data_IF_774309240514
#
_entry.id   IF_774309240514
#
_cell.length_a   1.000
_cell.length_b   1.000
_cell.length_c   1.000
_cell.angle_alpha   90.00
_cell.angle_beta   90.00
_cell.angle_gamma   90.00
#
_symmetry.space_group_name_H-M   'P 1'
#
loop_
_entity.id
_entity.type
_entity.pdbx_description
1 polymer ?
#
# COMPACT_ATOMS: atom_id res chain seq x y z
N UNK A 1 -16.67 -12.13 -3.03
CA UNK A 1 -16.13 -10.69 -3.01
C UNK A 1 -15.44 -10.25 -2.60
N UNK A 2 -14.60 -9.74 -3.04
CA UNK A 2 -12.78 -9.12 -3.23
C UNK A 2 -12.89 -7.92 -2.38
N UNK A 3 -12.22 -7.27 -1.64
CA UNK A 3 -12.44 -5.93 -0.38
C UNK A 3 -10.92 -5.97 -0.14
N UNK A 4 -10.74 -3.95 -0.08
CA UNK A 4 -8.88 -3.61 0.84
C UNK A 4 -10.29 -2.80 1.33
N UNK A 5 -9.32 -2.84 2.41
CA UNK A 5 -9.26 -2.28 3.70
C UNK A 5 -7.77 -1.64 3.72
N UNK A 6 -6.85 -0.10 3.70
CA UNK A 6 -5.97 0.58 4.29
C UNK A 6 -6.86 0.54 5.77
N UNK A 7 -5.82 -0.62 6.59
CA UNK A 7 -6.18 -0.43 8.21
C UNK A 7 -5.13 0.65 8.98
N UNK A 8 -4.55 1.16 8.39
CA UNK A 8 -3.69 1.70 8.63
C UNK A 8 -2.75 2.97 7.62
N UNK A 9 -2.82 4.36 7.27
CA UNK A 9 -1.69 4.57 6.03
C UNK A 9 -1.37 5.98 6.60
N UNK A 10 0.06 6.14 6.62
CA UNK A 10 0.82 7.07 6.58
C UNK A 10 2.12 6.89 7.69
N UNK A 11 2.97 8.00 7.72
CA UNK A 11 4.31 8.33 8.22
C UNK A 11 4.48 7.25 9.92
N UNK A 12 3.20 7.13 10.51
CA UNK A 12 3.01 6.68 11.85
C UNK A 12 2.51 4.85 11.92
N UNK A 13 2.02 4.29 10.46
CA UNK A 13 2.39 3.00 10.21
C UNK A 13 1.18 3.07 9.40
N UNK A 14 1.80 1.63 8.73
CA UNK A 14 1.30 1.64 7.34
C UNK A 14 0.76 0.12 7.41
N UNK A 15 -0.49 -0.73 7.12
CA UNK A 15 -1.07 -1.59 6.93
C UNK A 15 -2.28 -1.64 6.02
N UNK A 16 -2.20 -2.93 5.21
CA UNK A 16 -3.48 -3.24 4.61
C UNK A 16 -4.02 -4.31 4.51
N UNK A 17 -5.34 -4.51 4.49
CA UNK A 17 -6.25 -5.42 4.54
C UNK A 17 -6.57 -5.74 3.52
N UNK A 18 -6.57 -7.11 2.64
CA UNK A 18 -7.35 -7.72 1.58
C UNK A 18 -8.19 -9.12 1.54
N UNK A 19 -9.12 -8.90 1.31
CA UNK A 19 -10.03 -10.32 1.46
C UNK A 19 -11.00 -10.76 0.31
N UNK A 20 -11.08 -11.89 0.61
CA UNK A 20 -11.71 -12.41 -0.41
C UNK A 20 -12.31 -13.64 0.11
N UNK A 21 -13.25 -14.31 -0.75
CA UNK A 21 -14.07 -15.68 -0.49
C UNK A 21 -13.25 -16.63 0.52
N UNK A 22 -11.66 -17.08 -0.06
CA UNK A 22 -11.20 -18.47 -0.09
C UNK A 22 -10.08 -17.50 1.25
N UNK A 23 -9.67 -16.56 1.86
CA UNK A 23 -8.68 -16.00 2.52
C UNK A 23 -8.79 -14.64 2.28
N UNK A 24 -7.89 -14.27 3.15
CA UNK A 24 -7.44 -12.72 3.61
C UNK A 24 -5.91 -12.92 3.67
N UNK A 25 -5.40 -11.30 3.28
CA UNK A 25 -4.19 -11.06 3.37
C UNK A 25 -3.79 -9.42 4.20
N UNK A 26 -2.16 -9.84 4.15
CA UNK A 26 -2.04 -8.51 5.31
C UNK A 26 -0.56 -7.82 4.43
N UNK A 27 -0.66 -6.85 3.99
CA UNK A 27 0.18 -5.94 3.70
C UNK A 27 0.76 -4.85 4.61
N UNK A 28 1.77 -5.30 5.69
CA UNK A 28 2.59 -4.19 6.36
C UNK A 28 1.65 -4.70 7.77
N UNK A 29 2.42 -4.64 8.82
CA UNK A 29 1.94 -4.37 10.31
C UNK A 29 2.99 -3.37 10.99
N UNK A 30 2.54 -1.94 10.69
CA UNK A 30 3.10 -0.49 10.63
C UNK A 30 2.82 -0.06 12.05
N UNK A 31 1.44 -0.68 12.80
CA UNK A 31 1.22 -0.53 14.43
C UNK A 31 0.83 -1.72 14.95
N UNK A 32 0.50 -1.31 16.27
CA UNK A 32 1.24 -2.19 17.58
C UNK A 32 0.29 -3.35 17.11
N UNK A 33 0.36 -4.68 17.86
CA UNK A 33 -0.44 -5.81 17.44
C UNK A 33 -2.27 -5.73 17.83
N UNK A 34 -2.28 -4.80 19.16
CA UNK A 34 -3.62 -4.22 19.66
C UNK A 34 -3.87 -3.56 18.99
N UNK A 35 -3.85 -2.55 18.15
CA UNK A 35 -4.15 -1.87 17.33
C UNK A 35 -5.01 -2.52 15.75
N UNK A 36 -3.84 -3.08 15.14
CA UNK A 36 -3.74 -3.79 14.25
C UNK A 36 -5.04 -4.87 14.28
N UNK A 37 -5.05 -5.47 15.29
CA UNK A 37 -6.10 -6.73 15.68
C UNK A 37 -7.70 -6.03 15.87
N UNK A 38 -7.66 -4.03 16.04
CA UNK A 38 -8.79 -4.04 16.99
C UNK A 38 -9.21 -3.35 15.03
N UNK A 39 -8.39 -2.91 14.54
CA UNK A 39 -8.74 -2.06 12.80
C UNK A 39 -9.44 -3.41 12.07
N UNK A 40 -8.54 -4.08 12.04
CA UNK A 40 -8.86 -5.86 11.33
C UNK A 40 -10.64 -6.01 11.47
N UNK A 41 -10.83 -6.32 12.37
CA UNK A 41 -11.65 -6.82 13.44
C UNK A 41 -13.09 -5.48 12.92
N UNK A 42 -12.89 -4.18 12.63
CA UNK A 42 -13.80 -3.31 12.24
C UNK A 42 -13.69 -2.91 11.04
N UNK A 43 -12.64 -4.14 10.40
CA UNK A 43 -13.09 -4.09 9.02
C UNK A 43 -13.40 -5.20 8.54
N UNK A 44 -14.19 -6.18 9.66
CA UNK A 44 -14.79 -7.38 9.28
C UNK A 44 -13.91 -8.90 9.24
N UNK A 45 -13.04 -8.47 9.72
CA UNK A 45 -11.46 -9.28 9.25
C UNK A 45 -11.60 -9.71 10.65
N UNK A 46 -10.62 -11.39 10.88
CA UNK A 46 -10.00 -11.88 11.90
C UNK A 46 -8.62 -12.41 12.04
N UNK A 47 -7.93 -12.62 12.85
CA UNK A 47 -6.44 -12.97 12.86
C UNK A 47 -6.03 -13.90 12.04
N UNK A 48 -7.36 -14.72 12.31
CA UNK A 48 -7.19 -16.29 12.60
C UNK A 48 -7.58 -16.66 11.09
N UNK A 49 -8.00 -15.87 10.14
CA UNK A 49 -8.45 -15.61 8.58
C UNK A 49 -7.41 -15.42 7.81
N UNK A 50 -6.48 -14.72 8.45
CA UNK A 50 -5.08 -13.94 7.24
C UNK A 50 -3.86 -15.23 7.12
N UNK A 51 -3.96 -15.44 5.61
CA UNK A 51 -3.25 -16.29 5.56
C UNK A 51 -1.60 -16.32 5.15
N UNK A 52 -1.49 -15.58 4.82
CA UNK A 52 -0.19 -14.70 4.67
C UNK A 52 0.57 -13.15 4.87
N UNK A 53 1.30 -12.56 5.46
CA UNK A 53 1.68 -11.24 5.26
C UNK A 53 2.79 -10.70 4.37
N UNK A 54 2.33 -9.96 3.81
CA UNK A 54 3.09 -9.13 2.63
C UNK A 54 4.26 -8.29 2.90
N UNK A 55 5.23 -7.96 3.41
CA UNK A 55 5.95 -7.04 3.97
C UNK A 55 6.67 -6.21 2.45
N UNK A 56 6.30 -4.89 2.35
CA UNK A 56 6.94 -3.80 1.49
C UNK A 56 8.21 -3.72 1.40
N UNK A 57 8.84 -2.98 2.63
CA UNK A 57 10.13 -3.13 3.17
C UNK A 57 10.16 -2.58 4.42
N UNK A 58 11.58 -2.79 4.76
CA UNK A 58 12.00 -2.74 6.42
C UNK A 58 11.70 -1.64 7.31
N UNK A 59 11.33 -0.27 7.04
CA UNK A 59 11.04 0.76 7.38
C UNK A 59 10.00 0.77 8.62
N UNK A 60 10.62 1.16 9.42
CA UNK A 60 9.87 1.15 11.24
C UNK A 60 7.90 1.29 10.89
N UNK A 61 7.65 2.33 10.38
CA UNK A 61 6.38 2.48 10.22
C UNK A 61 5.47 1.26 9.27
N UNK A 62 6.03 0.31 8.73
CA UNK A 62 5.19 -0.81 7.64
C UNK A 62 6.05 -2.10 8.56
N UNK A 63 6.88 -2.46 9.70
CA UNK A 63 6.78 -3.54 10.57
C UNK A 63 6.79 -3.42 12.11
N UNK A 64 6.34 -2.38 12.86
CA UNK A 64 6.63 -1.85 14.77
C UNK A 64 5.79 -3.02 14.80
N UNK A 65 4.79 -3.53 14.45
CA UNK A 65 3.71 -4.93 14.73
C UNK A 65 4.12 -6.10 14.31
N UNK A 66 5.10 -6.75 14.00
CA UNK A 66 5.27 -7.64 12.79
C UNK A 66 5.63 -8.86 14.10
N UNK A 67 6.90 -8.27 14.80
CA UNK A 67 7.23 -9.57 15.33
C UNK A 67 6.51 -9.89 16.71
N UNK A 68 5.38 -8.89 17.21
CA UNK A 68 4.13 -9.27 18.37
C UNK A 68 2.95 -10.23 17.32
N UNK A 69 3.21 -9.61 15.95
CA UNK A 69 1.91 -10.68 15.14
C UNK A 69 2.47 -11.91 14.94
N UNK A 70 3.80 -12.22 14.43
CA UNK A 70 4.17 -13.28 14.27
C UNK A 70 4.04 -14.50 15.30
N UNK A 71 4.71 -14.19 16.59
CA UNK A 71 4.56 -14.48 17.77
C UNK A 71 2.98 -15.28 18.00
N UNK A 72 2.13 -14.18 18.00
CA UNK A 72 1.08 -14.75 17.53
C UNK A 72 0.34 -15.93 16.73
N UNK A 73 0.51 -15.92 15.93
CA UNK A 73 -0.16 -15.93 14.40
C UNK A 73 0.64 -17.36 14.07
N UNK A 74 2.10 -17.28 13.79
CA UNK A 74 2.86 -17.57 13.24
C UNK A 74 2.70 -17.67 12.09
N UNK A 75 2.46 -16.56 11.51
CA UNK A 75 2.33 -16.55 9.83
C UNK A 75 3.37 -16.77 9.08
N UNK A 76 3.62 -16.80 7.66
CA UNK A 76 4.50 -16.89 6.12
C UNK A 76 4.10 -15.61 6.19
N UNK A 77 5.95 -14.76 5.90
CA UNK A 77 6.32 -13.52 5.75
C UNK A 77 6.70 -13.78 4.49
N UNK A 78 6.01 -12.64 3.36
CA UNK A 78 6.22 -13.39 2.00
C UNK A 78 7.11 -11.49 1.65
N UNK A 79 7.91 -11.66 1.21
CA UNK A 79 8.81 -10.25 0.47
C UNK A 79 9.51 -10.67 0.00
N UNK A 80 10.57 -9.45 -0.76
CA UNK A 80 12.02 -9.51 -1.80
C UNK A 80 12.83 -10.22 -0.71
N UNK A 81 13.60 -10.89 -1.14
CA UNK A 81 14.83 -11.20 -0.61
C UNK A 81 15.63 -10.47 0.14
N UNK A 82 15.69 -9.36 -0.68
CA UNK A 82 16.42 -7.98 0.00
C UNK A 82 15.69 -7.60 1.59
N UNK A 83 14.52 -7.64 1.08
CA UNK A 83 13.61 -7.24 2.31
C UNK A 83 13.59 -8.36 3.39
N UNK A 84 13.75 -9.70 3.30
CA UNK A 84 13.93 -10.72 3.96
C UNK A 84 15.17 -10.26 5.14
N UNK A 85 16.25 -10.36 4.34
CA UNK A 85 17.41 -10.27 4.59
C UNK A 85 17.61 -9.21 5.14
N UNK A 86 17.20 -7.68 5.47
CA UNK A 86 17.20 -6.61 6.38
C UNK A 86 16.12 -6.95 7.38
N UNK A 87 14.85 -7.74 7.56
CA UNK A 87 13.74 -7.82 8.61
C UNK A 87 15.17 -9.12 9.40
N UNK A 88 15.87 -10.14 9.02
CA UNK A 88 16.27 -10.88 9.73
C UNK A 88 18.26 -10.47 10.59
N UNK A 89 18.86 -9.70 9.76
CA UNK A 89 19.62 -9.02 10.41
C UNK A 89 19.45 -8.04 11.16
N UNK A 90 18.44 -7.03 11.54
CA UNK A 90 17.72 -6.22 12.24
C UNK A 90 16.97 -6.90 13.57
N UNK A 91 16.86 -8.09 13.89
CA UNK A 91 15.67 -9.14 14.65
C UNK A 91 14.60 -8.75 14.88
N UNK A 92 13.88 -8.38 13.56
CA UNK A 92 12.37 -8.00 13.39
C UNK A 92 11.74 -9.28 12.81
N UNK A 93 12.10 -10.66 12.89
CA UNK A 93 11.49 -11.71 13.00
C UNK A 93 11.59 -12.85 14.21
N UNK A 94 10.42 -13.50 14.71
CA UNK A 94 11.01 -14.37 15.69
C UNK A 94 11.85 -15.57 14.95
N UNK A 95 12.44 -16.29 15.83
CA UNK A 95 13.10 -17.63 15.62
C UNK A 95 11.96 -18.47 14.80
N UNK A 96 12.97 -19.26 13.79
CA UNK A 96 11.33 -20.38 13.21
C UNK A 96 10.31 -19.94 12.38
N UNK A 97 10.36 -18.07 12.29
CA UNK A 97 9.69 -17.55 11.25
C UNK A 97 9.26 -17.97 9.66
N UNK A 98 8.34 -18.63 9.37
CA UNK A 98 8.54 -19.25 7.53
C UNK A 98 8.59 -18.06 7.14
N UNK A 99 9.19 -18.08 6.25
CA UNK A 99 9.48 -16.94 5.29
C UNK A 99 9.67 -17.44 4.10
N UNK A 100 9.00 -16.89 2.90
CA UNK A 100 8.56 -16.97 1.22
C UNK A 100 9.53 -15.70 0.70
N UNK A 101 10.53 -15.99 -0.75
CA UNK A 101 10.80 -15.05 -1.23
C UNK A 101 9.70 -14.81 -2.71
N UNK A 102 9.51 -13.68 -2.87
CA UNK A 102 8.65 -13.57 -3.86
C UNK A 102 9.58 -12.09 -4.74
N UNK A 103 10.92 -12.65 -5.61
CA UNK A 103 11.06 -12.11 -6.68
C UNK A 103 11.21 -13.08 -8.07
N UNK A 104 11.36 -12.02 -8.78
CA UNK A 104 11.07 -12.15 -10.20
C UNK A 104 9.85 -12.40 -10.86
N UNK A 105 9.08 -13.08 -11.98
CA UNK A 105 8.07 -13.38 -12.37
C UNK A 105 7.32 -14.37 -12.02
N UNK A 106 8.18 -15.25 -10.98
CA UNK A 106 6.89 -16.25 -10.31
C UNK A 106 6.10 -15.67 -9.40
N UNK A 107 5.14 -15.72 -9.29
CA UNK A 107 4.03 -15.42 -8.22
C UNK A 107 3.80 -16.25 -7.16
N UNK A 108 3.82 -15.90 -5.95
CA UNK A 108 2.67 -16.37 -4.82
C UNK A 108 1.29 -16.42 -4.87
N UNK A 109 1.22 -18.10 -4.70
CA UNK A 109 0.02 -18.60 -4.97
C UNK A 109 -0.39 -19.12 -3.20
N UNK A 110 -1.46 -18.96 -3.27
CA UNK A 110 -2.51 -18.81 -1.83
C UNK A 110 -4.19 -18.43 -1.63
N UNK A 111 -4.28 -20.02 -1.31
CA UNK A 111 -6.01 -19.99 -1.16
C UNK A 111 -7.03 -19.55 -2.69
N UNK A 112 -5.81 -20.10 -3.76
CA UNK A 112 -7.02 -19.43 -5.35
C UNK A 112 -6.51 -17.90 -5.55
N UNK A 113 -5.76 -17.22 -4.51
CA UNK A 113 -5.40 -16.15 -4.57
C UNK A 113 -3.43 -16.01 -5.53
N UNK A 114 -3.46 -14.98 -6.73
CA UNK A 114 -2.54 -15.04 -7.16
C UNK A 114 -1.31 -13.71 -6.89
N UNK A 115 -0.39 -13.68 -6.32
CA UNK A 115 0.06 -12.70 -5.49
C UNK A 115 1.21 -12.08 -6.49
N UNK A 116 1.57 -11.11 -7.70
CA UNK A 116 2.45 -10.44 -7.84
C UNK A 116 2.94 -9.57 -7.01
N UNK A 117 4.85 -9.13 -7.34
CA UNK A 117 5.41 -8.48 -6.68
C UNK A 117 6.07 -7.37 -7.94
N UNK A 118 6.53 -6.57 -7.93
CA UNK A 118 6.85 -5.15 -7.98
C UNK A 118 7.47 -4.52 -7.38
N UNK A 119 8.93 -4.08 -8.04
CA UNK A 119 10.31 -3.17 -7.19
C UNK A 119 9.13 -1.42 -7.31
N UNK A 120 9.40 -0.79 -5.92
CA UNK A 120 8.82 0.51 -5.82
C UNK A 120 10.42 1.52 -6.10
N UNK A 121 10.58 2.15 -6.41
CA UNK A 121 11.63 3.56 -5.84
C UNK A 121 11.78 3.93 -4.93
N UNK A 122 12.36 3.73 -3.60
CA UNK A 122 12.13 4.50 -2.23
C UNK A 122 13.50 3.82 -1.88
N UNK A 123 14.00 4.83 -0.62
CA UNK A 123 15.33 4.37 -0.11
C UNK A 123 15.55 3.11 0.48
N UNK A 124 15.26 2.22 0.02
CA UNK A 124 15.79 0.83 0.31
C UNK A 124 15.59 0.19 -0.57
N UNK A 125 16.51 -1.00 -0.12
CA UNK A 125 17.04 -1.95 -1.05
C UNK A 125 15.87 -3.08 -1.88
N UNK A 126 15.23 -3.14 -0.67
CA UNK A 126 14.27 -4.42 -1.42
C UNK A 126 13.01 -3.85 -1.90
N UNK A 127 12.14 -2.74 -1.85
CA UNK A 127 11.14 -2.28 -1.70
C UNK A 127 9.77 -2.27 -2.72
N UNK A 128 8.75 -2.83 -2.19
CA UNK A 128 8.01 -3.44 -3.32
C UNK A 128 6.38 -2.79 -3.31
N UNK A 129 5.78 -2.70 -4.07
CA UNK A 129 4.15 -3.45 -4.17
C UNK A 129 3.93 -4.28 -4.52
N UNK A 130 2.50 -5.07 -4.24
CA UNK A 130 1.89 -6.04 -4.93
C UNK A 130 0.43 -5.72 -5.33
N UNK A 131 0.61 -6.57 -6.29
CA UNK A 131 -1.26 -7.04 -6.38
C UNK A 131 -1.28 -8.16 -6.32
N UNK A 132 -2.91 -8.22 -6.08
CA UNK A 132 -3.89 -9.38 -5.97
C UNK A 132 -4.68 -9.66 -6.52
N UNK A 133 -4.07 -10.82 -7.82
CA UNK A 133 -5.19 -11.27 -8.45
C UNK A 133 -6.15 -12.31 -7.55
N UNK A 134 -7.41 -11.92 -7.03
CA UNK A 134 -8.25 -12.64 -6.22
C UNK A 134 -9.03 -13.89 -7.22
N UNK A 135 -9.38 -14.99 -6.05
CA UNK A 135 -10.14 -16.15 -7.13
C UNK A 135 -11.50 -15.78 -7.39
N UNK A 136 -12.36 -14.71 -7.43
CA UNK A 136 -13.40 -13.86 -8.22
C UNK A 136 -12.86 -12.89 -9.64
N UNK A 137 -11.28 -13.14 -9.65
CA UNK A 137 -11.10 -12.26 -11.09
C UNK A 137 -10.63 -10.78 -10.87
N UNK A 138 -10.97 -10.16 -9.38
CA UNK A 138 -10.97 -8.97 -9.34
C UNK A 138 -9.23 -8.80 -9.20
N UNK A 139 -8.87 -7.65 -9.62
CA UNK A 139 -7.34 -7.26 -9.72
C UNK A 139 -6.96 -6.15 -8.80
N UNK A 140 -6.34 -6.52 -7.62
CA UNK A 140 -5.75 -5.02 -6.25
C UNK A 140 -4.29 -4.71 -6.09
N UNK A 141 -4.33 -3.70 -6.34
CA UNK A 141 -3.11 -3.51 -6.21
C UNK A 141 -2.88 -2.44 -4.88
N UNK A 142 -1.84 -2.64 -4.37
CA UNK A 142 -1.15 -1.66 -3.37
C UNK A 142 0.50 -1.37 -3.87
N UNK A 143 0.60 -0.03 -3.82
CA UNK A 143 1.74 1.14 -4.49
C UNK A 143 1.63 2.34 -3.20
N UNK A 144 2.26 2.12 -2.65
CA UNK A 144 3.01 3.09 -1.47
C UNK A 144 4.60 2.93 -1.34
N UNK A 145 5.17 4.23 -1.13
CA UNK A 145 6.91 4.10 -0.90
C UNK A 145 7.22 4.18 -2.10
N UNK A 146 7.22 5.21 -2.89
CA UNK A 146 7.52 5.64 -3.79
C UNK A 146 8.29 6.69 -4.79
N UNK A 147 9.44 7.02 -4.75
CA UNK A 147 9.61 9.03 -5.35
C UNK A 147 9.83 8.59 -6.52
N UNK A 148 8.87 8.16 -7.69
CA UNK A 148 8.46 8.01 -9.23
C UNK A 148 7.53 6.54 -9.40
N UNK A 149 7.08 6.99 -10.16
CA UNK A 149 6.13 5.68 -10.32
C UNK A 149 6.81 5.15 -12.41
N UNK A 150 7.56 4.33 -12.31
CA UNK A 150 8.40 3.65 -12.96
C UNK A 150 7.25 3.07 -13.86
N UNK A 151 8.24 2.57 -15.16
CA UNK A 151 7.02 1.83 -16.14
C UNK A 151 6.73 0.42 -15.80
N UNK A 152 7.59 -0.24 -14.90
CA UNK A 152 6.90 -1.47 -14.74
C UNK A 152 5.75 -1.31 -13.32
N UNK A 153 6.18 -0.35 -12.71
CA UNK A 153 5.17 -0.04 -11.50
C UNK A 153 3.52 0.61 -12.18
N UNK A 154 3.94 1.07 -13.51
CA UNK A 154 2.81 1.54 -14.08
C UNK A 154 1.86 0.23 -14.70
N UNK A 155 2.52 -1.09 -15.80
CA UNK A 155 2.65 -2.21 -16.15
C UNK A 155 1.74 -3.38 -15.11
N UNK A 156 2.92 -3.46 -13.79
CA UNK A 156 2.21 -3.72 -12.83
C UNK A 156 0.70 -3.62 -12.56
N UNK A 157 0.38 -2.16 -12.07
CA UNK A 157 -0.67 -2.07 -11.49
C UNK A 157 -1.77 -1.70 -12.75
N UNK A 158 -1.91 -1.36 -13.55
CA UNK A 158 -2.45 -1.17 -14.78
C UNK A 158 -3.76 -2.83 -14.68
N UNK A 159 -5.01 -2.38 -15.20
CA UNK A 159 -5.93 -3.40 -15.33
C UNK A 159 -6.38 -3.74 -13.68
N UNK A 160 -6.20 -2.89 -12.80
CA UNK A 160 -6.08 -2.85 -11.37
C UNK A 160 -7.80 -3.02 -11.70
N UNK A 161 -9.01 -3.58 -10.80
CA UNK A 161 -10.26 -2.98 -10.14
C UNK A 161 -9.96 -2.05 -9.09
N UNK A 162 -9.06 -2.08 -8.55
CA UNK A 162 -8.77 -0.93 -7.21
C UNK A 162 -7.35 -1.10 -7.35
N UNK A 163 -7.47 0.14 -6.55
CA UNK A 163 -5.38 0.59 -6.00
C UNK A 163 -5.59 1.68 -5.47
N UNK A 164 -4.53 1.08 -4.03
CA UNK A 164 -4.31 1.49 -2.89
C UNK A 164 -3.06 1.97 -3.69
N UNK A 165 -2.88 3.74 -4.19
CA UNK A 165 -1.82 4.72 -4.53
C UNK A 165 -1.27 5.64 -3.67
N UNK A 166 0.26 5.65 -3.25
CA UNK A 166 0.88 7.32 -2.73
C UNK A 166 0.39 8.58 -3.35
N UNK A 167 0.12 9.31 -2.55
CA UNK A 167 -0.47 10.63 -2.99
C UNK A 167 0.04 11.67 -1.54
N UNK A 168 1.50 11.35 -1.51
CA UNK A 168 2.01 11.40 0.29
C UNK A 168 2.12 13.08 0.72
N UNK A 169 2.21 14.32 -0.27
CA UNK A 169 2.57 15.31 -0.35
C UNK A 169 2.19 16.30 -0.97
N UNK A 170 1.43 17.45 -0.79
CA UNK A 170 1.49 18.63 -1.77
C UNK A 170 2.40 19.76 -1.53
N UNK A 171 2.82 19.97 -3.15
CA UNK A 171 4.68 20.65 -2.98
C UNK A 171 4.47 21.87 -2.53
N UNK A 172 3.61 22.43 -2.35
CA UNK A 172 3.60 24.05 -2.12
C UNK A 172 3.48 23.98 -0.43
N UNK A 173 2.70 23.14 0.49
CA UNK A 173 2.81 22.80 1.84
C UNK A 173 4.39 22.03 1.79
N UNK A 174 4.93 21.56 1.28
CA UNK A 174 5.69 20.74 1.86
C UNK A 174 6.80 21.94 1.61
N UNK A 175 7.05 22.62 0.66
CA UNK A 175 8.11 23.98 0.23
C UNK A 175 7.45 25.08 1.69
N UNK A 176 7.57 25.34 2.10
CA UNK A 176 6.31 26.10 2.95
C UNK A 176 6.46 25.66 4.14
N UNK A 177 6.57 24.35 4.20
CA UNK A 177 6.14 23.74 5.92
C UNK A 177 7.12 23.79 6.21
N UNK A 178 7.47 23.16 7.59
CA UNK A 178 8.24 23.40 9.06
C UNK A 178 9.65 22.33 9.05
N UNK A 179 9.98 21.55 7.71
CA UNK A 179 10.58 20.52 7.64
C UNK A 179 11.72 21.14 7.25
N UNK A 180 12.86 20.73 8.00
CA UNK A 180 14.37 21.14 7.76
C UNK A 180 14.40 20.71 6.05
N UNK A 181 15.31 21.73 5.64
CA UNK A 181 15.42 21.59 3.70
C UNK A 181 16.35 19.98 3.37
N UNK A 182 17.23 19.21 4.20
CA UNK A 182 17.79 17.94 3.91
C UNK A 182 16.53 17.32 3.75
N UNK A 183 15.32 17.22 5.00
CA UNK A 183 14.30 16.37 4.72
C UNK A 183 13.53 16.60 3.52
N UNK A 184 13.01 17.69 3.41
CA UNK A 184 12.50 18.57 2.25
C UNK A 184 12.89 17.65 0.43
N UNK A 185 14.28 17.41 0.34
CA UNK A 185 15.18 17.42 -0.66
C UNK A 185 14.68 15.12 -0.45
N UNK A 186 14.76 14.64 0.64
CA UNK A 186 15.08 13.64 0.57
C UNK A 186 13.08 12.99 0.21
N UNK A 187 12.20 13.69 0.63
CA UNK A 187 10.98 13.49 0.44
C UNK A 187 11.06 13.54 -1.16
N UNK A 188 11.09 14.85 -2.03
CA UNK A 188 10.98 14.95 -3.38
C UNK A 188 11.99 14.52 -3.99
N UNK A 189 12.41 13.26 -3.50
CA UNK A 189 13.79 12.62 -4.47
C UNK A 189 13.06 11.73 -5.17
N UNK A 190 13.71 11.18 -6.69
CA UNK A 190 13.26 9.95 -6.85
C UNK A 190 13.48 8.60 -5.88
N UNK A 191 13.82 8.52 -4.64
CA UNK A 191 13.70 7.85 -3.53
C UNK A 191 13.06 8.30 -2.96
N UNK A 192 12.34 9.07 -2.42
CA UNK A 192 11.80 9.27 -1.30
C UNK A 192 9.99 9.44 -1.50
N UNK A 193 9.04 10.09 -1.86
CA UNK A 193 7.76 9.99 -2.25
C UNK A 193 6.95 10.76 -3.02
N UNK A 194 5.92 10.15 -4.11
CA UNK A 194 5.58 11.10 -5.14
C UNK A 194 4.61 12.27 -4.23
N UNK A 195 4.33 13.34 -4.87
CA UNK A 195 3.20 14.24 -4.54
C UNK A 195 1.95 13.99 -5.43
N UNK A 196 0.62 14.57 -4.58
CA UNK A 196 -0.42 14.39 -5.21
C UNK A 196 -0.47 14.90 -6.81
N UNK A 197 0.43 15.49 -7.35
CA UNK A 197 0.38 15.72 -8.44
C UNK A 197 1.21 14.31 -9.78
N UNK A 198 1.75 14.56 -8.61
CA UNK A 198 2.35 12.87 -9.52
C UNK A 198 1.45 11.41 -9.56
N UNK A 199 0.84 11.73 -8.05
CA UNK A 199 -0.17 10.18 -7.98
C UNK A 199 -1.18 10.65 -9.37
N UNK A 200 -1.56 11.77 -9.33
CA UNK A 200 -3.03 12.06 -10.17
C UNK A 200 -2.50 12.21 -11.38
N UNK A 201 -1.33 12.26 -11.84
CA UNK A 201 -0.85 12.25 -13.33
C UNK A 201 -0.83 10.95 -14.07
N UNK A 202 -0.88 9.63 -12.82
CA UNK A 202 -1.47 8.47 -13.01
C UNK A 202 -2.66 8.05 -13.26
N UNK A 203 -3.82 8.71 -12.66
CA UNK A 203 -5.05 8.43 -12.36
C UNK A 203 -5.51 7.66 -13.99
N UNK A 204 -5.43 8.95 -14.76
CA UNK A 204 -6.22 8.89 -15.74
C UNK A 204 -6.03 7.48 -16.85
N UNK A 205 -4.78 7.57 -16.98
CA UNK A 205 -4.08 6.02 -17.74
C UNK A 205 -4.49 4.64 -16.75
N UNK A 206 -4.42 5.00 -15.57
CA UNK A 206 -5.19 3.17 -14.38
C UNK A 206 -6.56 3.37 -14.95
N UNK A 207 -7.46 4.83 -14.95
CA UNK A 207 -8.76 4.84 -15.35
C UNK A 207 -8.88 3.99 -16.78
N UNK A 208 -8.37 4.21 -17.81
CA UNK A 208 -8.50 3.91 -19.28
C UNK A 208 -8.42 2.45 -18.97
N UNK A 209 -7.09 1.52 -18.06
CA UNK A 209 -6.68 0.47 -18.44
C UNK A 209 -8.22 -0.22 -17.40
N UNK A 210 -9.27 0.51 -16.73
CA UNK A 210 -9.78 -0.35 -16.50
C UNK A 210 -10.26 -0.15 -14.67
N UNK A 211 -9.69 0.36 -13.87
CA UNK A 211 -9.48 0.99 -12.45
C UNK A 211 -10.72 1.86 -12.49
N UNK A 212 -11.53 0.84 -11.40
CA UNK A 212 -12.93 1.72 -10.81
C UNK A 212 -12.57 2.03 -9.45
N UNK A 213 -11.95 1.95 -8.74
CA UNK A 213 -11.78 2.64 -7.29
C UNK A 213 -10.19 3.05 -6.65
N UNK A 214 -9.59 3.76 -6.53
CA UNK A 214 -8.83 4.84 -5.95
C UNK A 214 -8.90 4.96 -4.81
N UNK A 215 -7.66 4.44 -4.35
CA UNK A 215 -7.45 4.92 -2.66
C UNK A 215 -6.29 5.82 -2.57
N UNK A 216 -6.41 6.89 -2.34
CA UNK A 216 -4.79 7.57 -1.74
C UNK A 216 -4.74 7.32 -0.66
N UNK A 217 -3.01 7.09 -0.96
CA UNK A 217 -3.01 6.69 0.85
C UNK A 217 -1.68 7.34 1.15
N UNK A 218 -0.86 6.75 2.20
CA UNK A 218 0.55 7.27 2.60
C UNK A 218 0.67 9.25 2.90
N UNK A 219 -0.29 9.44 3.13
CA UNK A 219 -0.39 11.32 3.02
C UNK A 219 0.44 11.43 4.36
N UNK A 220 1.50 12.56 4.45
CA UNK A 220 2.21 12.84 5.46
C UNK A 220 1.82 14.11 5.54
N UNK A 221 1.30 13.98 7.26
CA UNK A 221 0.30 14.87 7.94
C UNK A 221 0.48 16.16 7.96
N UNK A 222 1.94 16.61 7.70
CA UNK A 222 2.28 18.02 8.36
C UNK A 222 2.02 19.06 7.18
N UNK A 223 2.50 18.04 5.50
CA UNK A 223 2.43 18.79 4.58
C UNK A 223 1.53 18.26 3.09
N UNK A 224 0.26 17.53 3.56
CA UNK A 224 -0.54 17.10 3.21
C UNK A 224 -2.46 16.99 3.72
N UNK A 225 -3.22 17.64 3.12
CA UNK A 225 -4.39 17.27 3.58
C UNK A 225 -4.96 16.36 2.79
N UNK A 226 -6.53 15.80 2.96
CA UNK A 226 -7.11 14.47 2.23
C UNK A 226 -7.82 15.72 1.15
N UNK A 227 -8.21 16.72 1.80
CA UNK A 227 -8.68 17.34 1.00
C UNK A 227 -8.01 18.08 -0.73
N UNK A 228 -6.81 18.01 0.06
CA UNK A 228 -5.64 18.24 -1.23
C UNK A 228 -4.99 17.07 -2.00
N UNK A 229 -5.47 16.12 -1.73
CA UNK A 229 -4.89 14.96 -2.10
C UNK A 229 -6.58 15.11 -3.28
N UNK A 230 -7.61 14.63 -2.55
CA UNK A 230 -8.35 14.30 -3.35
C UNK A 230 -9.00 15.32 -4.71
N UNK A 231 -8.85 16.91 -4.17
CA UNK A 231 -9.02 18.12 -5.22
C UNK A 231 -7.80 17.86 -6.30
N UNK A 232 -6.79 17.56 -6.35
CA UNK A 232 -5.60 17.25 -7.29
C UNK A 232 -6.28 15.83 -8.31
N UNK A 233 -6.92 15.04 -7.12
CA UNK A 233 -6.87 13.82 -8.29
C UNK A 233 -8.07 14.50 -9.07
N UNK A 234 -9.34 14.20 -8.44
CA UNK A 234 -10.26 14.89 -9.17
C UNK A 234 -9.83 15.76 -10.19
N UNK A 235 -9.46 16.99 -10.03
CA UNK A 235 -9.08 17.51 -11.68
C UNK A 235 -8.58 16.97 -12.80
N UNK A 236 -7.17 16.10 -12.16
CA UNK A 236 -6.58 15.07 -13.23
C UNK A 236 -8.04 14.17 -13.64
N UNK A 237 -8.54 13.79 -13.35
CA UNK A 237 -9.50 12.66 -13.88
C UNK A 237 -11.09 13.41 -14.74
N UNK A 238 -11.49 14.90 -14.36
CA UNK A 238 -12.39 15.95 -14.84
C UNK A 238 -11.43 16.41 -16.12
N UNK A 239 -10.07 15.94 -16.37
CA UNK A 239 -10.12 17.04 -17.41
C UNK A 239 -9.93 15.76 -18.46
N UNK A 240 -10.23 14.56 -18.34
CA UNK A 240 -10.76 13.77 -19.52
C UNK A 240 -12.28 13.27 -19.09
N UNK A 241 -13.45 13.83 -18.85
CA UNK A 241 -14.68 14.04 -18.41
C UNK A 241 -15.09 12.78 -17.52
N UNK A 242 -14.31 12.84 -16.82
CA UNK A 242 -14.50 11.51 -15.50
C UNK A 242 -15.16 12.04 -14.59
N UNK A 243 -15.73 11.18 -13.92
CA UNK A 243 -17.15 11.87 -12.54
C UNK A 243 -16.78 10.81 -11.80
N UNK A 244 -16.41 11.91 -10.39
CA UNK A 244 -16.25 10.90 -9.14
C UNK A 244 -17.88 10.33 -8.38
N UNK A 245 -18.13 8.95 -8.72
CA UNK A 245 -19.66 8.68 -8.48
C UNK A 245 -20.17 7.41 -9.61
N UNK A 246 -20.04 8.12 -10.56
CA UNK A 246 -20.15 7.91 -12.07
C UNK A 246 -19.41 6.60 -12.38
N UNK A 247 -17.92 7.07 -13.17
CA UNK A 247 -17.21 6.51 -13.75
C UNK A 247 -16.10 6.03 -12.96
N UNK A 248 -15.79 6.18 -11.52
CA UNK A 248 -14.94 5.93 -10.72
C UNK A 248 -15.25 5.86 -9.56
N UNK A 249 -14.83 5.38 -8.02
CA UNK A 249 -14.95 5.99 -7.22
C UNK A 249 -13.38 6.23 -6.33
N UNK A 250 -13.50 7.11 -5.65
CA UNK A 250 -12.33 8.32 -5.20
C UNK A 250 -12.34 8.20 -3.62
N UNK A 251 -11.43 7.58 -2.81
CA UNK A 251 -11.07 7.87 -1.69
C UNK A 251 -9.76 8.19 -0.94
N UNK A 252 -9.94 9.24 0.50
CA UNK A 252 -8.15 9.07 0.81
C UNK A 252 -8.17 8.27 2.10
N UNK A 253 -7.20 7.36 2.18
CA UNK A 253 -7.08 6.72 3.30
C UNK A 253 -6.22 7.41 4.49
N UNK A 254 -6.77 7.48 5.43
CA UNK A 254 -6.67 8.27 6.48
C UNK A 254 -5.34 7.14 7.35
N UNK A 255 -4.77 8.03 8.76
CA UNK A 255 -4.01 7.12 9.58
C UNK A 255 -4.64 5.86 10.69
N UNK A 256 -6.04 6.05 10.54
CA UNK A 256 -6.80 4.99 11.27
C UNK A 256 -8.17 5.35 11.05
N UNK A 257 -8.95 4.24 11.15
CA UNK A 257 -10.30 4.23 10.67
C UNK A 257 -11.19 3.99 9.29
N UNK A 258 -10.19 3.45 8.60
CA UNK A 258 -10.67 3.33 7.22
C UNK A 258 -11.93 2.82 6.86
N UNK A 259 -12.31 2.74 5.53
CA UNK A 259 -13.50 2.05 4.75
C UNK A 259 -12.78 1.16 4.76
N UNK A 260 -13.76 -0.29 4.72
CA UNK A 260 -13.92 -1.31 3.59
C UNK A 260 -14.29 -0.70 1.99
N UNK A 261 -13.26 -0.64 0.86
CA UNK A 261 -13.72 -0.77 -0.36
C UNK A 261 -13.88 -2.05 -0.72
N UNK A 262 -15.36 -2.74 -1.23
CA UNK A 262 -15.73 -3.74 -1.91
C UNK A 262 -15.66 -3.82 -3.57
N UNK A 263 -15.16 -4.57 -4.38
CA UNK A 263 -14.63 -4.55 -5.59
C UNK A 263 -15.23 -5.46 -6.34
#
# INVERSE_FOLDING_TARGET
MSRICPLFSGSTGNSTYIAGANGSFLVDAGASLRSLTAALEGAGGALTEISAIFITHEHFDHIKGLKPLLNKTGLTVVASEKTLKALITADRLPAGTKTCVIDGEAPFECNGAVISRFATSHDCEGSSGYTFLMPDGKKISVCTDLGVVTEDVRKAISGSDAVLIESNHDVDMLNKGPYPPELKMRIMSEKGHISNNACSAELAGLLNSGTKRFILGHLIKKNNTPLLALSSAEASLADIGAKNGRDFILSVAGPTENRVTVI
#
